data_IF_627240476523
#
_entry.id   IF_627240476523
#
_cell.length_a   1.000
_cell.length_b   1.000
_cell.length_c   1.000
_cell.angle_alpha   90.00
_cell.angle_beta   90.00
_cell.angle_gamma   90.00
#
_symmetry.space_group_name_H-M   'P 1'
#
loop_
_entity.id
_entity.type
_entity.pdbx_description
1 polymer ?
#
# COMPACT_ATOMS: atom_id res chain seq x y z
N UNK A 1 -1.21 37.79 -89.19
CA UNK A 1 -0.39 36.36 -89.05
C UNK A 1 -1.00 35.83 -88.00
N UNK A 2 -1.78 35.09 -87.98
CA UNK A 2 -2.49 34.19 -87.18
C UNK A 2 -1.09 33.82 -85.65
N UNK A 3 -2.14 33.60 -84.82
CA UNK A 3 -2.09 32.20 -83.97
C UNK A 3 -2.94 32.65 -82.54
N UNK A 4 -3.57 31.66 -81.62
CA UNK A 4 -4.93 32.10 -81.04
C UNK A 4 -5.03 32.50 -79.99
N UNK A 5 -6.27 32.50 -79.15
CA UNK A 5 -5.81 32.61 -77.56
C UNK A 5 -6.30 32.04 -76.63
N UNK A 6 -5.72 31.82 -75.59
CA UNK A 6 -5.66 30.53 -74.51
C UNK A 6 -6.37 31.19 -73.39
N UNK A 7 -7.44 29.71 -73.30
CA UNK A 7 -8.64 29.30 -72.85
C UNK A 7 -8.21 29.67 -71.24
N UNK A 8 -9.85 30.39 -70.62
CA UNK A 8 -9.87 30.39 -69.59
C UNK A 8 -10.66 29.03 -68.76
N UNK A 9 -9.91 28.45 -67.73
CA UNK A 9 -10.76 27.71 -67.11
C UNK A 9 -11.91 27.87 -66.16
N UNK A 10 -12.92 27.59 -66.73
CA UNK A 10 -14.44 27.76 -66.10
C UNK A 10 -14.29 26.52 -64.30
N UNK A 11 -13.63 27.81 -63.39
CA UNK A 11 -14.11 26.95 -61.54
C UNK A 11 -15.29 26.62 -61.40
N UNK A 12 -15.71 25.31 -61.03
CA UNK A 12 -17.14 24.68 -61.06
C UNK A 12 -17.58 25.48 -59.15
N UNK A 13 -18.63 25.55 -58.92
CA UNK A 13 -19.20 26.04 -57.53
C UNK A 13 -18.90 24.96 -56.92
N UNK A 14 -17.66 25.05 -55.30
CA UNK A 14 -17.88 23.89 -54.40
C UNK A 14 -19.23 23.84 -53.81
N UNK A 15 -19.46 22.89 -53.56
CA UNK A 15 -20.45 22.31 -52.87
C UNK A 15 -20.07 22.28 -51.42
N UNK A 16 -21.55 22.87 -50.57
CA UNK A 16 -21.04 23.07 -49.40
C UNK A 16 -20.95 21.89 -48.36
N UNK A 17 -19.79 21.33 -48.03
CA UNK A 17 -19.55 20.76 -47.13
C UNK A 17 -19.90 20.99 -45.96
N UNK A 18 -20.69 20.30 -45.09
CA UNK A 18 -21.09 20.02 -43.46
C UNK A 18 -19.90 20.14 -43.15
N UNK A 19 -19.71 21.05 -41.91
CA UNK A 19 -18.92 20.71 -41.19
C UNK A 19 -19.20 19.78 -40.00
N UNK A 20 -18.68 19.13 -39.82
CA UNK A 20 -18.93 17.85 -38.70
C UNK A 20 -18.25 18.51 -37.36
N UNK A 21 -18.67 19.35 -36.07
CA UNK A 21 -18.74 19.56 -35.48
C UNK A 21 -17.48 18.44 -34.72
N UNK A 22 -16.52 18.71 -34.47
CA UNK A 22 -15.82 17.81 -33.82
C UNK A 22 -16.32 18.62 -32.33
N UNK A 23 -17.03 17.92 -31.61
CA UNK A 23 -17.68 17.48 -30.52
C UNK A 23 -16.15 17.29 -29.39
N UNK A 24 -15.38 18.02 -28.82
CA UNK A 24 -14.59 17.81 -27.79
C UNK A 24 -15.34 16.85 -26.63
N UNK A 25 -15.31 15.56 -26.44
CA UNK A 25 -15.62 15.02 -25.18
C UNK A 25 -14.95 15.80 -24.35
N UNK A 26 -15.19 16.34 -23.02
CA UNK A 26 -14.72 16.58 -22.36
C UNK A 26 -13.24 15.89 -21.71
N UNK A 27 -12.09 16.63 -21.83
CA UNK A 27 -10.92 15.56 -21.16
C UNK A 27 -11.09 15.68 -19.98
N UNK A 28 -11.82 14.69 -19.21
CA UNK A 28 -11.10 14.55 -18.12
C UNK A 28 -10.04 15.24 -17.42
N UNK A 29 -10.55 16.02 -16.44
CA UNK A 29 -9.25 16.76 -16.35
C UNK A 29 -8.40 15.55 -15.28
N UNK A 30 -7.40 15.10 -16.04
CA UNK A 30 -6.64 14.14 -15.20
C UNK A 30 -6.11 14.78 -14.04
N UNK A 31 -6.21 14.44 -12.88
CA UNK A 31 -5.73 14.94 -11.74
C UNK A 31 -4.42 14.80 -11.45
N UNK A 32 -3.45 15.64 -10.85
CA UNK A 32 -2.32 15.05 -10.99
C UNK A 32 -1.65 14.41 -9.83
N UNK A 33 -0.56 13.96 -9.75
CA UNK A 33 -0.45 12.83 -8.04
C UNK A 33 -0.53 13.63 -7.32
N UNK A 34 -0.46 14.65 -7.04
CA UNK A 34 -0.25 15.73 -5.52
C UNK A 34 -2.09 15.46 -5.55
N UNK A 35 -2.77 16.19 -6.63
CA UNK A 35 -3.91 16.48 -6.12
C UNK A 35 -4.64 14.75 -5.76
N UNK A 36 -4.53 14.00 -6.77
CA UNK A 36 -4.88 12.27 -6.44
C UNK A 36 -4.52 12.28 -4.40
N UNK A 37 -3.08 12.41 -4.12
CA UNK A 37 -3.10 12.34 -2.76
C UNK A 37 -3.51 12.97 -1.84
N UNK A 38 -3.64 14.25 -2.22
CA UNK A 38 -4.67 15.33 -1.21
C UNK A 38 -6.15 14.56 -0.75
N UNK A 39 -6.81 14.08 -2.34
CA UNK A 39 -7.65 14.06 -1.81
C UNK A 39 -8.35 12.75 -1.64
N UNK A 40 -6.89 11.61 -1.67
CA UNK A 40 -7.41 10.36 -0.92
C UNK A 40 -7.24 10.79 1.08
N UNK A 41 -6.07 11.78 1.03
CA UNK A 41 -6.28 11.59 2.59
C UNK A 41 -7.76 12.67 3.00
N UNK A 42 -8.06 13.09 2.41
CA UNK A 42 -9.30 14.11 2.85
C UNK A 42 -10.09 13.22 2.70
N UNK A 43 -10.37 12.10 2.24
CA UNK A 43 -11.49 11.46 1.75
C UNK A 43 -11.04 10.09 3.03
N UNK A 44 -10.08 9.80 3.39
CA UNK A 44 -9.42 9.09 4.65
C UNK A 44 -9.95 9.82 5.79
N UNK A 45 -9.63 10.65 6.09
CA UNK A 45 -10.15 11.62 7.48
C UNK A 45 -11.24 11.45 7.67
N UNK A 46 -12.13 12.29 6.04
CA UNK A 46 -13.40 12.35 6.40
C UNK A 46 -14.02 10.88 7.18
N UNK A 47 -13.44 9.38 6.53
CA UNK A 47 -13.95 8.49 7.06
C UNK A 47 -14.21 7.91 8.47
N UNK A 48 -12.50 8.25 8.39
CA UNK A 48 -11.74 8.38 9.95
C UNK A 48 -12.73 9.14 11.16
N UNK A 49 -13.21 10.45 10.99
CA UNK A 49 -13.41 11.29 11.77
C UNK A 49 -15.38 10.49 11.69
N UNK A 50 -15.87 10.09 10.34
CA UNK A 50 -17.17 9.49 10.50
C UNK A 50 -17.43 8.43 11.27
N UNK A 51 -16.67 7.41 11.40
CA UNK A 51 -16.16 5.81 11.99
C UNK A 51 -15.95 6.84 13.63
N UNK A 52 -15.38 7.76 14.16
CA UNK A 52 -14.91 8.14 15.18
C UNK A 52 -16.50 8.58 16.03
N UNK A 53 -17.61 9.17 15.42
CA UNK A 53 -18.42 10.33 15.65
C UNK A 53 -19.99 8.87 15.85
N UNK A 54 -19.25 7.93 15.34
CA UNK A 54 -20.48 6.90 15.91
C UNK A 54 -19.94 6.46 17.29
N UNK A 55 -19.49 7.16 17.80
CA UNK A 55 -18.91 7.08 18.94
C UNK A 55 -19.00 7.86 20.28
N UNK A 56 -19.53 8.73 20.33
CA UNK A 56 -20.41 10.04 20.41
C UNK A 56 -20.07 9.96 22.28
N UNK A 57 -19.87 9.29 22.89
CA UNK A 57 -19.59 8.70 24.60
C UNK A 57 -18.34 7.69 24.63
N UNK A 58 -17.88 8.43 25.56
CA UNK A 58 -16.75 7.09 25.71
C UNK A 58 -17.45 6.16 27.07
N UNK A 59 -17.39 4.46 26.43
CA UNK A 59 -17.46 3.42 27.15
C UNK A 59 -16.79 2.87 27.32
N UNK A 60 -16.59 2.16 28.86
CA UNK A 60 -15.32 1.72 28.96
C UNK A 60 -15.13 0.19 28.81
N UNK A 61 -14.04 -0.12 28.58
CA UNK A 61 -14.04 -1.89 28.02
C UNK A 61 -12.81 -2.40 29.09
N UNK A 62 -13.04 -3.53 29.48
CA UNK A 62 -11.98 -4.25 30.02
C UNK A 62 -11.00 -5.22 29.32
N UNK A 63 -9.47 -5.18 29.05
CA UNK A 63 -8.73 -5.84 28.60
C UNK A 63 -7.83 -6.42 29.46
N UNK A 64 -8.26 -8.05 29.39
CA UNK A 64 -7.31 -8.62 29.94
C UNK A 64 -6.23 -9.24 29.09
N UNK A 65 -4.65 -8.98 29.88
CA UNK A 65 -3.42 -9.26 29.42
C UNK A 65 -3.25 -11.14 29.38
N UNK A 66 -2.71 -11.53 28.59
CA UNK A 66 -2.54 -12.91 28.93
C UNK A 66 -1.61 -13.19 28.51
N UNK A 67 -0.39 -12.51 28.40
CA UNK A 67 0.88 -12.71 27.81
C UNK A 67 1.93 -13.49 28.97
N UNK A 68 2.65 -14.16 28.42
CA UNK A 68 3.59 -14.88 29.71
C UNK A 68 4.33 -14.12 30.67
N UNK A 69 4.47 -12.73 30.27
CA UNK A 69 4.94 -11.51 31.22
C UNK A 69 3.42 -11.14 31.96
N UNK A 70 3.90 -10.70 33.21
CA UNK A 70 2.90 -10.00 34.18
C UNK A 70 0.92 -10.71 34.04
N UNK A 71 1.35 -11.59 34.52
CA UNK A 71 -0.12 -12.49 34.11
C UNK A 71 -1.25 -12.29 35.30
N UNK A 72 -2.46 -11.97 34.27
CA UNK A 72 -3.81 -11.88 35.24
C UNK A 72 -4.18 -10.10 35.19
N UNK A 73 -2.95 -9.47 34.14
CA UNK A 73 -3.25 -7.95 34.39
C UNK A 73 -4.44 -7.62 33.33
N UNK A 74 -5.42 -6.74 33.96
CA UNK A 74 -6.46 -6.08 33.67
C UNK A 74 -6.33 -4.49 33.04
N UNK A 75 -6.18 -4.07 32.17
CA UNK A 75 -6.63 -3.03 31.80
C UNK A 75 -7.91 -2.37 31.67
N UNK A 76 -8.71 -0.84 32.28
CA UNK A 76 -9.77 -0.52 31.51
C UNK A 76 -9.49 0.86 30.68
N UNK A 77 -9.79 0.46 29.51
CA UNK A 77 -9.76 1.22 27.69
C UNK A 77 -10.94 1.91 27.71
N UNK A 78 -10.67 2.72 26.97
CA UNK A 78 -11.92 3.48 25.62
C UNK A 78 -12.19 2.43 24.71
N UNK A 79 -13.77 2.01 24.31
CA UNK A 79 -14.14 1.58 23.56
C UNK A 79 -13.99 2.42 22.23
N UNK A 80 -13.51 1.73 21.12
CA UNK A 80 -13.18 2.24 19.92
C UNK A 80 -12.23 3.67 19.62
N UNK A 81 -11.51 3.64 20.79
CA UNK A 81 -10.45 4.79 21.19
C UNK A 81 -9.19 4.13 21.29
N UNK A 82 -9.45 3.47 22.60
CA UNK A 82 -7.75 2.72 22.87
C UNK A 82 -7.24 1.76 21.98
N UNK A 83 -6.41 1.57 21.98
CA UNK A 83 -5.82 0.47 21.02
C UNK A 83 -4.49 -0.41 22.11
N UNK A 84 -4.58 -1.74 21.73
CA UNK A 84 -2.97 -2.39 21.50
C UNK A 84 -2.19 -2.13 22.11
N UNK A 85 -1.63 -0.48 21.14
CA UNK A 85 -0.32 0.02 21.97
C UNK A 85 -0.32 0.85 22.97
N UNK A 86 -1.75 1.17 23.24
CA UNK A 86 -1.87 1.94 24.42
C UNK A 86 -1.89 0.93 25.48
N UNK A 87 -2.34 -0.48 25.46
CA UNK A 87 -2.29 -1.43 26.02
C UNK A 87 -0.78 -1.75 26.68
N UNK A 88 -0.25 -2.06 25.81
CA UNK A 88 1.47 -1.78 25.94
C UNK A 88 2.44 -0.74 26.44
N UNK A 89 2.04 0.73 26.89
CA UNK A 89 2.50 1.58 27.06
C UNK A 89 1.56 1.79 28.40
N UNK A 90 0.81 0.45 29.18
CA UNK A 90 0.45 0.60 30.43
C UNK A 90 1.37 -0.32 31.02
N UNK A 91 2.30 -1.31 30.36
CA UNK A 91 3.10 -2.27 30.58
C UNK A 91 4.50 -1.52 30.95
N UNK A 92 5.20 -2.04 29.81
CA UNK A 92 6.37 -1.26 29.60
C UNK A 92 7.02 -0.22 28.80
N UNK A 93 7.59 0.07 28.74
CA UNK A 93 8.79 0.31 27.06
C UNK A 93 8.83 -0.63 25.94
N UNK A 94 9.51 -1.91 26.93
CA UNK A 94 9.92 -2.71 26.01
C UNK A 94 8.81 -3.59 25.35
N UNK A 95 7.30 -3.51 25.71
CA UNK A 95 6.26 -3.96 25.18
C UNK A 95 6.25 -2.94 24.40
N UNK A 96 6.15 -1.24 23.88
CA UNK A 96 5.77 -0.70 23.48
C UNK A 96 7.14 -0.68 21.66
N UNK A 97 8.35 -0.57 22.27
CA UNK A 97 9.32 -1.28 21.17
C UNK A 97 9.59 -2.29 20.54
N UNK A 98 8.83 -3.95 20.81
CA UNK A 98 8.87 -5.14 20.80
C UNK A 98 8.10 -5.80 20.31
N UNK A 99 6.88 -5.17 20.34
CA UNK A 99 5.62 -5.47 19.93
C UNK A 99 5.11 -5.55 18.76
N UNK A 100 4.97 -6.49 17.77
CA UNK A 100 4.37 -5.58 16.08
C UNK A 100 3.26 -6.22 16.27
N UNK A 101 2.80 -7.32 16.70
CA UNK A 101 1.18 -7.12 16.21
C UNK A 101 0.61 -7.62 17.68
N UNK A 102 -0.97 -7.49 17.73
CA UNK A 102 -1.70 -8.65 18.85
C UNK A 102 -2.59 -9.38 18.63
N UNK A 103 -2.64 -9.97 19.23
CA UNK A 103 -3.62 -11.24 19.40
C UNK A 103 -4.88 -10.72 20.05
N UNK A 104 -6.08 -10.51 19.69
CA UNK A 104 -7.17 -9.87 20.25
C UNK A 104 -8.14 -11.32 20.08
N UNK A 105 -8.54 -12.22 21.26
CA UNK A 105 -9.44 -12.77 21.27
C UNK A 105 -8.81 -13.98 20.45
N UNK A 106 -7.37 -14.77 20.05
CA UNK A 106 -7.17 -15.06 19.03
C UNK A 106 -7.25 -14.71 17.60
N UNK A 107 -7.96 -13.85 17.04
CA UNK A 107 -7.39 -13.06 16.01
C UNK A 107 -6.29 -12.04 16.08
N UNK A 108 -5.72 -12.17 14.66
CA UNK A 108 -4.06 -11.06 14.37
C UNK A 108 -4.67 -9.21 14.15
N UNK A 109 -4.42 -8.75 15.55
CA UNK A 109 -5.00 -7.43 14.95
C UNK A 109 -3.68 -6.13 15.50
N UNK A 110 -4.04 -4.61 14.59
CA UNK A 110 -2.44 -4.18 14.32
C UNK A 110 -3.02 -3.28 15.59
N UNK A 111 -1.32 -3.03 15.89
CA UNK A 111 -1.33 -2.32 17.42
C UNK A 111 -1.79 -1.16 17.46
N UNK A 112 -1.68 -0.18 16.25
CA UNK A 112 -3.02 0.64 15.98
C UNK A 112 -4.22 1.19 15.87
N UNK A 113 -5.19 -0.56 15.63
CA UNK A 113 -6.07 -0.37 15.11
C UNK A 113 -7.46 -0.42 16.54
N UNK A 114 -8.05 0.53 16.94
CA UNK A 114 -9.31 0.63 17.98
C UNK A 114 -9.95 -1.18 18.57
N UNK A 115 -9.34 -1.09 19.74
CA UNK A 115 -10.68 -2.12 19.92
C UNK A 115 -12.06 -1.96 20.22
N UNK A 116 -12.89 -2.47 19.78
CA UNK A 116 -14.19 -2.61 19.69
C UNK A 116 -15.67 -2.97 21.03
N UNK A 117 -14.61 -3.92 21.81
CA UNK A 117 -15.03 -4.88 22.92
C UNK A 117 -14.16 -5.22 24.00
N UNK A 118 -14.81 -5.56 24.94
CA UNK A 118 -13.79 -6.26 25.80
C UNK A 118 -13.26 -7.21 25.22
N UNK A 119 -12.64 -8.03 25.75
CA UNK A 119 -11.21 -8.53 25.33
C UNK A 119 -10.16 -8.95 25.46
N UNK A 120 -9.84 -10.52 25.57
CA UNK A 120 -8.31 -10.83 25.71
C UNK A 120 -7.19 -10.37 25.07
N UNK A 121 -6.03 -10.23 25.31
CA UNK A 121 -4.85 -9.32 24.57
C UNK A 121 -3.79 -10.19 24.85
N UNK A 122 -2.69 -10.57 23.92
CA UNK A 122 -1.25 -11.13 23.91
C UNK A 122 -0.72 -10.52 22.62
N UNK A 123 0.63 -9.91 23.13
CA UNK A 123 1.41 -9.30 22.52
C UNK A 123 2.53 -10.37 21.54
N UNK A 124 1.93 -9.98 19.99
CA UNK A 124 3.41 -10.49 18.97
C UNK A 124 4.85 -10.22 18.92
N UNK A 125 5.63 -10.72 18.95
CA UNK A 125 7.16 -10.18 18.28
C UNK A 125 8.06 -10.68 17.40
N UNK A 126 9.09 -10.39 16.97
CA UNK A 126 9.56 -11.46 15.81
C UNK A 126 10.38 -12.47 16.15
N UNK A 127 10.57 -12.47 18.27
CA UNK A 127 11.34 -13.57 18.69
C UNK A 127 10.08 -14.69 19.31
N UNK A 128 9.04 -14.68 18.79
CA UNK A 128 8.45 -16.25 19.64
C UNK A 128 8.74 -17.13 18.51
N UNK A 129 8.02 -18.51 19.11
CA UNK A 129 7.92 -19.62 18.97
C UNK A 129 7.96 -19.89 17.25
N UNK A 130 6.66 -19.10 16.85
CA UNK A 130 5.93 -18.86 15.77
C UNK A 130 5.54 -17.74 15.37
N UNK A 131 6.56 -16.76 14.87
CA UNK A 131 6.48 -15.62 13.83
C UNK A 131 5.57 -15.00 12.80
N UNK A 132 5.11 -16.38 12.30
CA UNK A 132 4.60 -16.49 10.93
C UNK A 132 3.55 -15.39 10.70
N UNK A 133 2.49 -14.78 11.23
CA UNK A 133 1.95 -14.07 11.15
C UNK A 133 2.68 -12.03 11.43
N UNK A 134 3.73 -12.20 12.36
CA UNK A 134 4.54 -11.31 12.28
C UNK A 134 5.34 -11.20 11.38
N UNK A 135 5.88 -12.17 10.63
CA UNK A 135 6.67 -12.19 9.14
C UNK A 135 5.98 -11.32 8.05
N UNK A 136 4.35 -11.88 8.03
CA UNK A 136 3.99 -11.90 7.01
C UNK A 136 3.31 -10.40 7.01
N UNK A 137 2.92 -9.64 7.95
CA UNK A 137 3.07 -8.04 8.04
C UNK A 137 4.18 -7.66 7.83
N UNK A 138 5.13 -8.00 8.44
CA UNK A 138 6.11 -7.37 8.30
C UNK A 138 6.69 -7.44 6.21
N UNK A 139 6.39 -8.34 5.85
CA UNK A 139 6.85 -8.28 4.34
C UNK A 139 5.69 -7.36 3.97
N UNK A 140 4.36 -7.61 4.38
CA UNK A 140 3.48 -6.88 3.35
C UNK A 140 3.62 -4.92 4.00
N UNK A 141 4.29 -4.46 4.85
CA UNK A 141 4.42 -2.85 5.39
C UNK A 141 6.09 -2.77 4.41
N UNK A 142 6.65 -3.44 4.45
CA UNK A 142 7.88 -3.25 3.20
C UNK A 142 7.53 -3.37 2.24
N UNK A 143 6.64 -3.94 1.61
CA UNK A 143 5.91 -4.07 0.09
C UNK A 143 5.52 -2.41 0.04
N UNK A 144 4.37 -2.14 0.89
CA UNK A 144 4.02 -0.49 0.75
C UNK A 144 4.68 0.65 0.64
N UNK A 145 5.90 0.25 1.60
CA UNK A 145 7.11 1.37 2.08
C UNK A 145 7.52 1.19 0.42
N UNK A 146 7.97 0.27 -0.44
CA UNK A 146 8.43 0.70 -1.86
C UNK A 146 7.51 1.05 -2.58
N UNK A 147 6.00 0.62 -2.51
CA UNK A 147 5.72 1.02 -3.45
C UNK A 147 5.21 2.97 -3.04
N UNK A 148 4.81 3.40 -2.31
CA UNK A 148 5.74 4.62 -1.80
C UNK A 148 6.27 5.53 -2.24
N UNK A 149 7.79 4.89 -2.18
CA UNK A 149 9.25 5.38 -2.68
C UNK A 149 8.42 5.28 -4.55
N UNK A 150 8.51 4.12 -4.82
CA UNK A 150 8.24 3.98 -6.62
C UNK A 150 7.27 5.36 -7.06
N UNK A 151 5.99 5.34 -6.22
CA UNK A 151 4.99 6.29 -6.98
C UNK A 151 5.89 7.31 -6.98
N UNK A 152 6.63 7.90 -5.68
CA UNK A 152 7.18 9.26 -5.91
C UNK A 152 8.49 9.67 -6.91
N UNK A 153 9.26 8.26 -7.19
CA UNK A 153 10.04 8.53 -8.34
C UNK A 153 10.00 8.58 -9.38
N UNK A 154 8.72 8.07 -9.43
CA UNK A 154 8.52 8.13 -11.19
C UNK A 154 7.37 9.19 -11.39
N UNK A 155 7.92 9.64 -12.62
CA UNK A 155 6.96 11.10 -12.85
C UNK A 155 5.33 10.57 -13.40
N UNK A 156 4.37 11.89 -13.02
CA UNK A 156 2.46 11.34 -13.39
C UNK A 156 2.65 10.88 -14.34
N UNK A 157 3.59 10.85 -15.56
CA UNK A 157 3.18 9.97 -17.04
C UNK A 157 2.96 8.52 -16.71
N UNK A 158 3.93 8.15 -15.72
CA UNK A 158 3.82 6.44 -15.33
C UNK A 158 2.54 6.14 -14.32
N UNK A 159 2.08 5.42 -14.14
CA UNK A 159 1.02 4.93 -13.92
C UNK A 159 1.63 3.43 -12.78
N UNK A 160 2.45 4.03 -11.72
CA UNK A 160 3.06 2.78 -10.72
C UNK A 160 1.94 2.41 -10.14
N UNK A 161 1.49 1.24 -10.37
CA UNK A 161 0.75 0.29 -9.82
C UNK A 161 1.36 -0.86 -8.94
N UNK A 162 1.39 -1.32 -8.01
CA UNK A 162 1.54 -2.15 -7.29
C UNK A 162 2.45 -3.24 -8.48
N UNK A 163 1.80 -3.63 -9.23
CA UNK A 163 2.29 -4.56 -10.84
C UNK A 163 2.05 -3.93 -11.48
N UNK A 164 2.09 -2.71 -11.97
CA UNK A 164 2.57 -2.22 -13.34
C UNK A 164 2.72 -0.62 -13.78
N UNK A 165 4.17 -0.86 -14.28
CA UNK A 165 4.71 0.42 -14.58
C UNK A 165 4.91 0.79 -15.84
N UNK A 166 4.76 1.47 -16.39
CA UNK A 166 4.99 1.86 -18.43
C UNK A 166 6.61 2.10 -18.50
N UNK A 167 6.86 1.74 -19.77
CA UNK A 167 8.25 2.02 -20.71
C UNK A 167 8.96 3.17 -20.05
N UNK A 168 10.09 3.35 -19.14
CA UNK A 168 10.84 4.00 -19.18
C UNK A 168 11.95 3.33 -19.55
N UNK A 169 12.16 4.56 -21.04
CA UNK A 169 13.90 4.24 -21.44
C UNK A 169 15.19 4.88 -20.75
N UNK A 170 15.76 3.26 -20.16
CA UNK A 170 16.78 3.89 -18.97
C UNK A 170 17.54 2.26 -18.81
N UNK A 171 18.72 1.72 -18.14
CA UNK A 171 19.26 1.29 -17.27
C UNK A 171 18.39 1.68 -16.16
N UNK A 172 17.59 1.35 -15.19
CA UNK A 172 17.10 1.08 -13.85
C UNK A 172 18.26 0.56 -12.93
N UNK A 173 19.15 -0.10 -13.42
CA UNK A 173 20.55 -0.65 -12.20
C UNK A 173 20.98 0.48 -11.74
N UNK A 174 21.46 2.04 -11.91
CA UNK A 174 21.83 3.01 -11.43
C UNK A 174 20.84 3.78 -10.26
N UNK A 175 19.30 3.44 -10.63
CA UNK A 175 18.65 4.20 -9.62
C UNK A 175 17.98 3.14 -8.59
N UNK A 176 18.90 2.19 -8.18
CA UNK A 176 18.22 1.38 -7.04
C UNK A 176 18.63 2.08 -5.66
N UNK A 177 19.46 2.52 -5.97
CA UNK A 177 20.55 3.29 -4.60
C UNK A 177 19.66 4.19 -4.27
N UNK A 178 19.40 5.31 -5.22
CA UNK A 178 18.03 6.42 -4.91
C UNK A 178 16.72 6.33 -4.42
N UNK A 179 15.91 5.63 -4.79
CA UNK A 179 15.06 4.48 -4.36
C UNK A 179 15.50 4.07 -2.43
N UNK A 180 15.70 3.34 -2.46
CA UNK A 180 16.29 2.78 -1.33
C UNK A 180 17.25 3.92 -0.39
N UNK A 181 17.98 4.97 -0.89
CA UNK A 181 17.93 5.94 0.08
C UNK A 181 16.77 6.78 0.26
N UNK A 182 15.51 6.69 -0.47
CA UNK A 182 14.43 6.70 0.02
C UNK A 182 13.75 6.62 0.56
N UNK A 183 13.23 5.27 0.43
CA UNK A 183 12.87 4.41 1.38
C UNK A 183 13.63 4.58 2.59
N UNK A 184 14.73 4.63 2.67
CA UNK A 184 15.97 4.99 4.46
C UNK A 184 15.07 5.62 4.91
N UNK A 185 14.93 6.98 3.89
CA UNK A 185 14.79 8.89 5.08
C UNK A 185 13.13 8.37 5.17
N UNK A 186 12.43 7.79 4.66
CA UNK A 186 11.03 7.38 5.23
C UNK A 186 10.89 6.77 6.28
N UNK A 187 11.76 5.37 6.01
CA UNK A 187 12.18 4.95 7.59
C UNK A 187 12.04 5.73 8.69
N UNK A 188 13.26 6.47 8.53
CA UNK A 188 13.41 7.50 9.75
C UNK A 188 12.65 8.35 9.98
N UNK A 189 11.24 8.63 9.21
CA UNK A 189 10.32 9.53 9.85
C UNK A 189 9.83 8.26 11.22
N UNK A 190 10.06 7.78 11.59
CA UNK A 190 9.20 6.71 12.26
C UNK A 190 7.83 7.12 11.96
N UNK A 191 6.92 7.06 11.15
CA UNK A 191 5.36 6.90 10.74
C UNK A 191 4.76 6.15 10.96
N UNK A 192 3.48 6.17 11.84
CA UNK A 192 2.66 5.29 12.45
C UNK A 192 1.56 4.53 10.85
N UNK A 193 1.38 3.23 11.16
CA UNK A 193 0.82 2.67 9.96
C UNK A 193 -0.82 2.58 10.71
N UNK A 194 -1.66 3.45 10.34
CA UNK A 194 -2.84 3.35 10.68
C UNK A 194 -4.19 2.33 9.55
N UNK A 195 -4.97 1.85 10.33
CA UNK A 195 -6.00 1.03 9.32
C UNK A 195 -6.74 1.22 9.78
N UNK A 196 -8.00 1.62 8.32
CA UNK A 196 -9.32 1.88 8.46
C UNK A 196 -9.97 1.09 7.47
N UNK A 197 -10.82 0.47 8.02
CA UNK A 197 -12.04 -0.69 7.60
C UNK A 197 -12.86 0.22 7.04
N UNK A 198 -13.46 -0.07 5.55
CA UNK A 198 -14.61 0.60 4.51
C UNK A 198 -14.88 0.02 4.08
N UNK A 199 -16.45 0.67 3.33
CA UNK A 199 -17.16 0.15 2.36
C UNK A 199 -16.29 0.28 1.27
N UNK A 200 -16.89 -0.74 0.74
CA UNK A 200 -16.35 -1.10 -1.07
C UNK A 200 -16.41 0.38 -1.97
N UNK A 201 -17.56 1.18 -1.89
CA UNK A 201 -17.94 2.18 -2.53
C UNK A 201 -17.13 3.55 -1.84
N UNK A 202 -16.42 3.86 -0.75
CA UNK A 202 -15.89 4.54 -0.35
C UNK A 202 -14.28 4.24 -0.52
N UNK A 203 -13.60 3.30 -0.82
CA UNK A 203 -12.26 2.66 -1.24
C UNK A 203 -12.72 2.56 -2.81
N UNK A 204 -14.06 2.60 -3.36
CA UNK A 204 -14.00 3.05 -4.84
C UNK A 204 -13.50 4.48 -5.46
N UNK A 205 -14.14 5.31 -4.29
CA UNK A 205 -13.94 6.99 -4.67
C UNK A 205 -12.45 7.44 -4.52
N UNK A 206 -12.36 6.64 -3.47
CA UNK A 206 -10.35 7.00 -3.45
C UNK A 206 -9.52 6.51 -4.22
N UNK A 207 -9.86 5.43 -5.41
CA UNK A 207 -9.12 4.75 -5.89
C UNK A 207 -9.68 4.72 -7.39
N UNK A 208 -10.46 5.64 -7.88
CA UNK A 208 -11.36 5.76 -9.14
C UNK A 208 -10.35 5.77 -10.62
N UNK A 209 -9.42 6.47 -9.89
CA UNK A 209 -8.39 6.96 -11.35
C UNK A 209 -7.09 5.63 -11.63
N UNK A 210 -7.43 4.47 -10.45
CA UNK A 210 -6.94 2.84 -10.58
C UNK A 210 -7.69 2.00 -11.00
N UNK A 211 -7.55 1.72 -11.78
CA UNK A 211 -8.10 0.55 -13.00
C UNK A 211 -7.85 -0.35 -11.82
N UNK A 212 -6.62 -1.19 -12.15
CA UNK A 212 -6.19 -1.93 -11.47
C UNK A 212 -6.67 -2.22 -9.70
N UNK A 213 -6.61 -1.17 -8.99
CA UNK A 213 -7.04 -1.43 -7.64
C UNK A 213 -8.20 -1.11 -7.60
N UNK A 214 -9.33 -0.75 -8.96
CA UNK A 214 -10.48 -0.52 -8.25
C UNK A 214 -10.91 -2.40 -9.03
N UNK A 215 -10.42 -3.08 -9.76
CA UNK A 215 -10.35 -4.33 -10.12
C UNK A 215 -10.17 -5.29 -8.66
N UNK A 216 -9.25 -4.85 -7.84
CA UNK A 216 -8.83 -5.79 -6.67
C UNK A 216 -9.84 -5.45 -5.59
N UNK A 217 -10.62 -4.03 -5.72
CA UNK A 217 -11.40 -3.67 -4.43
C UNK A 217 -12.22 -4.38 -4.61
N UNK A 218 -12.84 -4.87 -6.18
CA UNK A 218 -14.17 -5.37 -6.33
C UNK A 218 -14.27 -6.92 -5.94
N UNK A 219 -13.01 -7.30 -6.27
CA UNK A 219 -12.61 -8.81 -6.04
C UNK A 219 -12.25 -8.87 -4.56
N UNK A 220 -11.67 -7.98 -3.85
CA UNK A 220 -11.78 -8.08 -2.36
C UNK A 220 -13.44 -8.01 -1.49
N UNK A 221 -13.94 -7.33 -2.40
CA UNK A 221 -15.67 -6.80 -1.55
C UNK A 221 -16.35 -8.13 -2.16
N UNK A 222 -16.21 -8.71 -3.15
CA UNK A 222 -16.69 -9.98 -3.25
C UNK A 222 -16.48 -11.82 -2.49
N UNK A 223 -15.21 -11.05 -2.31
CA UNK A 223 -14.93 -12.50 -1.09
C UNK A 223 -15.53 -12.34 0.23
N UNK A 224 -15.86 -10.77 0.73
CA UNK A 224 -16.13 -11.07 2.27
C UNK A 224 -17.97 -10.32 1.94
N UNK A 225 -18.77 -11.47 2.90
CA UNK A 225 -20.08 -11.50 2.78
C UNK A 225 -20.37 -9.78 3.64
N UNK A 226 -19.80 -9.11 3.82
CA UNK A 226 -19.87 -7.41 4.68
C UNK A 226 -19.32 -6.29 3.47
N UNK A 227 -18.36 -6.81 2.36
CA UNK A 227 -18.34 -5.82 1.38
C UNK A 227 -17.14 -5.08 1.63
N UNK A 228 -16.26 -5.45 3.07
CA UNK A 228 -15.93 -4.46 3.95
C UNK A 228 -14.45 -4.46 3.23
N UNK A 229 -13.68 -3.51 3.14
CA UNK A 229 -12.33 -3.66 2.40
C UNK A 229 -11.26 -2.89 3.66
N UNK A 230 -10.13 -3.65 3.65
CA UNK A 230 -9.23 -2.74 4.94
C UNK A 230 -8.52 -1.67 3.90
N UNK A 231 -7.79 -0.45 4.49
CA UNK A 231 -7.20 0.62 4.09
C UNK A 231 -6.12 1.04 4.83
N UNK A 232 -4.72 0.79 4.54
CA UNK A 232 -3.93 1.37 5.28
C UNK A 232 -3.24 3.07 4.67
N UNK A 233 -2.84 3.76 5.78
CA UNK A 233 -2.21 4.46 5.50
C UNK A 233 -0.86 4.92 5.96
N UNK A 234 0.02 5.74 5.89
CA UNK A 234 1.78 6.05 6.65
C UNK A 234 1.97 7.02 6.39
N UNK A 235 1.70 8.46 6.58
CA UNK A 235 2.05 9.44 6.15
C UNK A 235 0.54 9.91 5.20
N UNK A 236 1.17 10.27 3.74
CA UNK A 236 0.48 10.81 2.92
C UNK A 236 0.17 9.03 1.68
N UNK A 237 0.65 8.33 1.96
CA UNK A 237 0.55 7.43 1.44
C UNK A 237 -1.16 6.31 1.91
N UNK A 238 -1.67 6.27 1.04
CA UNK A 238 -2.71 5.32 1.32
C UNK A 238 -2.75 4.09 -0.20
N UNK A 239 -3.21 3.04 0.97
CA UNK A 239 -3.22 1.75 -0.23
C UNK A 239 -3.99 0.69 0.12
N UNK A 240 -4.41 -0.24 -0.35
CA UNK A 240 -5.43 -1.42 -0.14
C UNK A 240 -4.46 -2.36 0.24
N UNK A 241 -4.21 -3.05 1.36
CA UNK A 241 -3.54 -4.31 1.40
C UNK A 241 -4.56 -5.23 2.40
N UNK A 242 -4.16 -6.88 2.54
CA UNK A 242 -5.08 -7.07 3.08
C UNK A 242 -3.95 -7.95 4.67
N UNK A 243 -4.67 -8.29 5.78
CA UNK A 243 -4.08 -8.35 6.80
C UNK A 243 -3.38 -7.10 7.24
N UNK A 244 -2.87 -7.81 8.72
CA UNK A 244 -2.20 -6.76 9.38
C UNK A 244 -0.69 -5.79 9.02
N UNK A 245 -0.06 -5.09 9.34
CA UNK A 245 0.68 -4.22 8.87
C UNK A 245 1.61 -4.08 10.22
N UNK A 246 2.97 -3.63 10.16
CA UNK A 246 3.53 -3.18 11.88
C UNK A 246 3.12 -2.00 12.05
N UNK A 247 3.76 -1.75 13.24
CA UNK A 247 2.75 -0.47 14.16
C UNK A 247 3.62 1.23 13.38
N UNK A 248 4.56 0.71 12.57
CA UNK A 248 5.96 1.82 12.27
C UNK A 248 6.58 1.58 11.77
N UNK A 249 6.97 2.61 10.57
CA UNK A 249 8.50 2.63 9.58
C UNK A 249 9.73 2.18 10.31
N UNK A 250 9.82 2.84 11.64
CA UNK A 250 11.38 2.43 12.45
C UNK A 250 11.66 0.86 12.48
N UNK A 251 10.18 0.32 12.51
CA UNK A 251 10.77 -1.42 13.05
C UNK A 251 11.64 -2.26 11.45
N UNK A 252 11.72 -1.60 10.79
CA UNK A 252 12.74 -1.51 9.46
C UNK A 252 14.09 -1.30 9.71
N UNK A 253 14.84 -2.28 9.54
CA UNK A 253 16.71 -1.20 9.96
C UNK A 253 17.27 -1.12 8.23
N UNK A 254 17.35 -2.71 8.31
CA UNK A 254 18.36 -3.09 6.72
C UNK A 254 16.90 -2.96 5.29
N UNK A 255 17.27 -2.11 4.76
CA UNK A 255 16.31 -2.08 3.40
C UNK A 255 16.73 -2.11 1.91
N UNK A 256 16.64 -2.74 1.63
CA UNK A 256 17.42 -2.40 -0.05
C UNK A 256 16.52 -2.62 -0.98
N UNK A 257 16.19 -1.94 -2.37
CA UNK A 257 15.41 -2.44 -3.44
C UNK A 257 16.55 -2.89 -4.51
N UNK A 258 16.30 -4.03 -4.60
CA UNK A 258 18.00 -5.15 -5.42
C UNK A 258 17.81 -5.45 -6.37
N UNK A 259 15.99 -5.39 -7.32
CA UNK A 259 15.60 -5.79 -8.95
C UNK A 259 14.75 -5.15 -9.20
N UNK A 260 14.67 -5.11 -10.78
CA UNK A 260 13.11 -4.96 -11.39
C UNK A 260 13.29 -5.70 -12.52
N UNK A 261 12.32 -6.70 -12.33
CA UNK A 261 12.22 -7.68 -13.59
C UNK A 261 11.18 -7.54 -14.42
N UNK A 262 11.15 -7.46 -15.68
CA UNK A 262 10.22 -7.78 -16.85
C UNK A 262 9.44 -8.79 -16.79
N UNK A 263 8.25 -9.04 -16.07
CA UNK A 263 7.20 -10.52 -16.79
C UNK A 263 6.16 -10.47 -17.97
N UNK A 264 6.52 -11.30 -18.06
CA UNK A 264 6.05 -11.36 -19.83
C UNK A 264 4.36 -12.07 -19.56
N UNK A 265 3.23 -11.05 -20.23
CA UNK A 265 2.08 -12.10 -19.89
C UNK A 265 1.16 -12.19 -21.06
N UNK A 266 0.81 -12.74 -20.86
CA UNK A 266 0.06 -13.19 -22.05
C UNK A 266 -1.00 -12.05 -23.16
N UNK A 267 -1.16 -10.69 -22.66
CA UNK A 267 -1.78 -9.59 -22.65
C UNK A 267 -0.86 -8.79 -22.88
N UNK A 268 -0.95 -7.93 -23.92
CA UNK A 268 0.28 -6.44 -24.49
C UNK A 268 0.66 -5.57 -23.57
N UNK A 269 0.82 -5.66 -22.50
CA UNK A 269 1.32 -4.73 -21.21
C UNK A 269 2.82 -5.76 -20.44
N UNK A 270 3.14 -4.52 -20.51
CA UNK A 270 4.37 -4.93 -19.95
C UNK A 270 4.31 -4.74 -18.19
N UNK A 271 4.46 -5.68 -17.56
CA UNK A 271 4.66 -6.12 -16.02
C UNK A 271 6.00 -5.89 -15.64
N UNK A 272 6.35 -4.96 -14.63
CA UNK A 272 7.81 -4.69 -14.21
C UNK A 272 7.19 -4.81 -12.48
N UNK A 273 8.24 -6.27 -11.77
CA UNK A 273 8.22 -6.52 -10.51
C UNK A 273 9.38 -6.15 -9.81
N UNK A 274 9.42 -5.03 -9.18
CA UNK A 274 10.31 -4.60 -7.84
C UNK A 274 10.60 -5.51 -6.74
N UNK A 275 11.93 -5.46 -6.32
CA UNK A 275 12.11 -7.12 -5.54
C UNK A 275 13.25 -5.91 -4.60
N UNK A 276 13.17 -6.30 -3.30
CA UNK A 276 14.17 -5.96 -2.05
C UNK A 276 13.95 -6.83 -1.07
N UNK A 277 14.77 -6.82 -0.32
CA UNK A 277 14.89 -7.54 0.93
C UNK A 277 15.08 -6.61 2.20
N UNK A 278 14.77 -6.81 3.23
CA UNK A 278 14.82 -5.97 4.57
C UNK A 278 14.32 -6.88 5.63
N UNK A 279 15.66 -6.61 7.19
CA UNK A 279 15.46 -6.89 8.04
C UNK A 279 15.03 -6.28 9.58
N UNK A 280 14.28 -6.35 10.20
CA UNK A 280 13.76 -5.56 10.95
C UNK A 280 15.16 -5.52 11.98
N UNK A 281 14.65 -3.84 13.37
CA UNK A 281 15.38 -3.68 14.24
C UNK A 281 16.27 -5.08 15.07
N UNK A 282 14.83 -5.60 15.50
CA UNK A 282 15.03 -6.80 15.97
C UNK A 282 15.72 -8.00 15.36
N UNK A 283 16.31 -8.39 14.28
CA UNK A 283 17.02 -9.27 13.94
C UNK A 283 18.05 -8.80 12.82
N UNK A 284 19.26 -7.79 13.20
CA UNK A 284 20.43 -7.13 12.65
C UNK A 284 20.82 -8.67 12.41
N UNK A 285 21.20 -8.29 10.73
CA UNK A 285 21.99 -9.53 10.14
C UNK A 285 23.73 -8.85 10.25
N UNK A 286 24.72 -9.72 10.64
CA UNK A 286 26.06 -9.15 9.58
C UNK A 286 26.51 -9.02 8.01
N UNK A 287 26.85 -7.89 8.07
CA UNK A 287 27.60 -8.04 6.61
C UNK A 287 27.36 -8.21 5.72
N UNK A 288 28.42 -9.67 6.30
CA UNK A 288 28.40 -10.52 5.29
C UNK A 288 27.27 -11.51 4.67
N UNK A 289 25.95 -11.88 5.84
CA UNK A 289 25.26 -12.45 6.01
C UNK A 289 23.88 -11.45 5.05
N UNK A 290 24.19 -10.16 5.22
CA UNK A 290 23.46 -9.16 4.47
C UNK A 290 23.63 -9.34 3.03
N UNK A 291 24.63 -9.44 2.57
CA UNK A 291 25.49 -9.43 1.01
C UNK A 291 25.21 -10.62 0.40
N UNK A 292 24.66 -11.77 1.18
CA UNK A 292 24.39 -13.14 0.97
C UNK A 292 22.65 -13.27 0.91
N UNK A 293 21.87 -12.44 1.53
CA UNK A 293 20.40 -11.99 1.72
C UNK A 293 20.23 -10.96 0.04
N UNK A 294 21.36 -10.28 -0.22
CA UNK A 294 21.18 -8.92 -1.59
C UNK A 294 21.61 -10.02 -2.78
N UNK A 295 22.28 -11.30 -2.82
CA UNK A 295 22.67 -11.49 -3.80
C UNK A 295 21.72 -12.41 -4.03
N UNK A 296 21.22 -12.91 -3.16
CA UNK A 296 19.53 -14.01 -3.51
C UNK A 296 18.67 -13.44 -3.80
N UNK A 297 18.11 -12.00 -3.43
CA UNK A 297 16.80 -10.88 -3.58
C UNK A 297 16.95 -10.51 -5.00
N UNK A 298 18.11 -10.47 -6.11
CA UNK A 298 18.09 -10.26 -7.27
C UNK A 298 18.05 -11.03 -8.27
N UNK A 299 17.59 -12.23 -7.88
CA UNK A 299 16.95 -13.62 -8.31
C UNK A 299 15.25 -13.51 -8.49
N UNK A 300 14.92 -13.62 -9.60
CA UNK A 300 13.42 -13.38 -9.74
C UNK A 300 12.65 -14.62 -9.20
N UNK A 301 12.01 -14.57 -8.03
CA UNK A 301 10.83 -15.12 -7.68
C UNK A 301 9.44 -15.47 -8.01
N UNK A 302 9.99 -16.32 -8.89
CA UNK A 302 8.49 -17.02 -9.39
C UNK A 302 7.73 -18.15 -8.07
N UNK A 303 6.21 -17.40 -8.44
CA UNK A 303 5.61 -18.56 -7.76
C UNK A 303 5.04 -19.47 -8.86
N UNK A 304 4.71 -20.82 -7.92
CA UNK A 304 4.31 -22.17 -9.19
C UNK A 304 2.97 -21.69 -8.61
N UNK A 305 2.10 -20.91 -9.10
CA UNK A 305 0.35 -20.69 -8.50
C UNK A 305 -0.09 -19.46 -9.40
N UNK A 306 -1.14 -19.32 -9.89
CA UNK A 306 -1.58 -18.27 -10.87
C UNK A 306 -1.47 -17.20 -9.80
N UNK A 307 -1.23 -15.82 -10.53
CA UNK A 307 -0.78 -14.69 -10.15
C UNK A 307 -2.15 -14.22 -9.00
N UNK A 308 -2.12 -14.95 -7.85
CA UNK A 308 -2.81 -14.68 -6.25
C UNK A 308 -1.95 -13.83 -5.50
N UNK A 309 -1.81 -12.48 -5.34
CA UNK A 309 -1.51 -11.98 -4.62
C UNK A 309 -2.51 -12.73 -3.70
N UNK A 310 -1.62 -12.83 -2.45
CA UNK A 310 -2.11 -13.21 -1.37
C UNK A 310 -1.79 -14.72 -1.02
N UNK A 311 -0.29 -15.17 -1.33
CA UNK A 311 0.13 -16.40 -0.32
C UNK A 311 1.62 -16.00 -0.46
N UNK A 312 1.83 -15.13 1.16
CA UNK A 312 3.66 -14.84 2.02
C UNK A 312 3.23 -16.73 2.34
N UNK A 313 4.05 -17.74 1.46
CA UNK A 313 4.96 -18.24 2.01
C UNK A 313 5.89 -18.60 1.23
N UNK A 314 7.11 -18.78 2.23
CA UNK A 314 8.37 -19.36 1.51
C UNK A 314 9.09 -17.76 1.05
N UNK A 315 9.82 -17.20 1.92
CA UNK A 315 10.84 -16.40 2.35
C UNK A 315 11.85 -17.21 3.44
N UNK A 316 12.49 -17.83 3.41
CA UNK A 316 13.89 -18.39 3.99
C UNK A 316 15.06 -18.76 3.35
#
# INVERSE_FOLDING_TARGET
RDRPPVLIPRRRPAAAGRARGFMSTPTVSRLTSDEVILMRNELFNKEKERQLSLYPRIEKIEVKYTGKSHPGTVFVMNKALSTPYNCAMHLSEWHCKKSVLALVDGEVWDMYKPLTKSCEIQFLTFKDEDPEEVNKAYWRSCAMIMACVLKRAFKDEYSVNLIKSPEVPGDISDNFRSLTRDATKLIHKDLPFETLHVEAKVAHEMFQHNRYKMEMIERKASQNAEGIVTLHRFGDFVDVSEGPHIPRTSFCFQYEITAAHNLQTKQSELIRRFQGVSLPVHLKAYHIVWDKLLERSKRLVSFSGEVQLTKYKDML
#
